data_IF_454861062017
#
_entry.id   IF_454861062017
#
_cell.length_a   1.000
_cell.length_b   1.000
_cell.length_c   1.000
_cell.angle_alpha   90.00
_cell.angle_beta   90.00
_cell.angle_gamma   90.00
#
_symmetry.space_group_name_H-M   'P 1'
#
loop_
_entity.id
_entity.type
_entity.pdbx_description
1 polymer ?
#
# COMPACT_ATOMS: atom_id res chain seq x y z
N UNK A 1 25.77 14.48 -53.67
CA UNK A 1 26.07 13.35 -53.03
C UNK A 1 26.91 14.25 -51.83
N UNK A 2 25.98 14.01 -50.43
CA UNK A 2 26.60 14.08 -49.35
C UNK A 2 26.13 13.44 -48.01
N UNK A 3 26.93 12.36 -47.91
CA UNK A 3 26.56 11.77 -46.95
C UNK A 3 26.52 11.67 -45.50
N UNK A 4 25.17 12.14 -44.41
CA UNK A 4 25.00 12.47 -42.90
C UNK A 4 25.59 11.91 -42.47
N UNK A 5 26.51 11.49 -41.99
CA UNK A 5 26.71 10.55 -40.60
C UNK A 5 26.21 10.54 -39.31
N UNK A 6 25.11 9.70 -38.95
CA UNK A 6 24.75 8.96 -37.68
C UNK A 6 25.60 9.15 -36.38
N UNK A 7 25.91 10.23 -35.79
CA UNK A 7 26.57 10.03 -34.59
C UNK A 7 25.95 11.32 -33.67
N UNK A 8 25.65 11.03 -32.48
CA UNK A 8 25.57 11.83 -30.89
C UNK A 8 23.99 11.27 -30.71
N UNK A 9 23.92 10.21 -30.32
CA UNK A 9 22.60 9.94 -29.73
C UNK A 9 23.03 10.11 -27.96
N UNK A 10 22.97 11.34 -27.06
CA UNK A 10 23.19 11.53 -25.97
C UNK A 10 23.03 10.80 -24.97
N UNK A 11 23.34 9.89 -24.21
CA UNK A 11 23.13 9.06 -23.11
C UNK A 11 22.26 9.85 -22.41
N UNK A 12 21.16 9.30 -21.95
CA UNK A 12 19.93 9.69 -20.60
C UNK A 12 21.20 10.15 -19.56
N UNK A 13 20.45 11.40 -19.09
CA UNK A 13 21.30 12.42 -17.68
C UNK A 13 21.09 10.77 -16.68
N UNK A 14 21.85 10.54 -15.48
CA UNK A 14 22.39 9.98 -14.50
C UNK A 14 21.21 10.66 -13.70
N UNK A 15 20.55 9.67 -13.22
CA UNK A 15 19.20 9.83 -12.00
C UNK A 15 19.96 9.67 -11.03
N UNK A 16 19.73 11.12 -10.49
CA UNK A 16 20.76 11.73 -9.18
C UNK A 16 19.71 10.50 -7.78
N UNK A 17 20.64 10.14 -7.11
CA UNK A 17 20.29 9.36 -6.26
C UNK A 17 19.79 9.80 -5.05
N UNK A 18 18.16 9.63 -4.92
CA UNK A 18 17.54 10.60 -3.86
C UNK A 18 17.90 9.94 -2.45
N UNK A 19 18.20 10.64 -1.46
CA UNK A 19 18.44 9.93 0.01
C UNK A 19 17.68 9.01 0.30
N UNK A 20 18.38 7.65 0.48
CA UNK A 20 17.17 6.73 1.22
C UNK A 20 17.17 7.21 2.70
N UNK A 21 15.73 8.01 2.80
CA UNK A 21 15.39 7.97 4.11
C UNK A 21 15.11 7.01 4.53
N UNK A 22 15.35 6.22 5.25
CA UNK A 22 14.70 4.99 6.25
C UNK A 22 13.87 5.56 7.21
N UNK A 23 12.24 4.08 7.03
CA UNK A 23 11.65 4.61 8.14
C UNK A 23 10.26 5.47 7.26
N UNK A 24 9.95 5.29 6.67
CA UNK A 24 8.32 5.71 6.79
C UNK A 24 7.49 3.94 7.39
N UNK A 25 7.21 4.24 8.53
CA UNK A 25 6.24 4.23 9.21
C UNK A 25 5.47 4.98 8.19
N UNK A 26 4.56 3.57 7.94
CA UNK A 26 2.75 4.31 7.07
C UNK A 26 2.34 5.31 8.25
N UNK A 27 2.58 6.62 8.32
CA UNK A 27 2.49 7.11 9.83
C UNK A 27 0.96 7.63 9.53
N UNK A 28 0.50 6.59 10.35
CA UNK A 28 -0.91 6.62 10.97
C UNK A 28 -0.75 7.26 12.19
N UNK A 29 -0.77 8.82 11.93
CA UNK A 29 -1.25 10.05 13.06
C UNK A 29 0.02 9.28 14.29
N UNK A 30 0.88 8.77 14.60
CA UNK A 30 1.36 8.97 15.67
C UNK A 30 1.87 10.12 16.46
N UNK A 31 1.78 11.24 17.47
CA UNK A 31 2.55 12.28 17.62
C UNK A 31 4.33 11.85 17.40
N UNK A 32 4.84 12.56 17.65
CA UNK A 32 6.17 11.84 17.18
C UNK A 32 7.06 12.01 18.84
N UNK A 33 6.41 11.78 19.83
CA UNK A 33 6.80 11.60 20.91
C UNK A 33 6.54 10.50 21.84
N UNK A 34 5.56 9.36 21.00
CA UNK A 34 5.37 7.97 22.10
C UNK A 34 6.58 7.38 22.22
N UNK A 35 6.61 6.81 23.51
CA UNK A 35 8.11 5.37 23.37
C UNK A 35 7.79 4.58 22.53
N UNK A 36 8.49 4.27 21.29
CA UNK A 36 8.38 3.73 20.81
C UNK A 36 8.60 2.41 20.92
N UNK A 37 8.30 1.44 21.32
CA UNK A 37 8.10 0.13 21.65
C UNK A 37 8.89 -0.79 20.58
N UNK A 38 9.57 -1.36 20.70
CA UNK A 38 10.43 -2.06 19.53
C UNK A 38 9.13 -3.06 19.20
N UNK A 39 9.11 -3.15 17.90
CA UNK A 39 7.89 -4.06 17.15
C UNK A 39 8.11 -5.54 17.37
N UNK A 40 6.92 -6.03 18.28
CA UNK A 40 6.87 -7.23 18.19
C UNK A 40 6.82 -8.18 16.64
N UNK A 41 5.97 -7.08 15.90
CA UNK A 41 5.25 -7.60 14.44
C UNK A 41 5.87 -6.87 13.30
N UNK A 42 6.94 -7.40 12.67
CA UNK A 42 7.17 -7.11 11.53
C UNK A 42 6.40 -7.69 10.01
N UNK A 43 5.79 -6.80 9.46
CA UNK A 43 5.46 -6.97 8.09
C UNK A 43 6.30 -6.40 6.98
N UNK A 44 6.13 -7.13 5.86
CA UNK A 44 7.07 -6.77 4.66
C UNK A 44 6.01 -7.29 3.62
N UNK A 45 5.76 -6.02 3.08
CA UNK A 45 5.19 -6.16 1.77
C UNK A 45 5.91 -6.56 0.57
N UNK A 46 5.55 -6.73 -0.72
CA UNK A 46 6.44 -7.39 -1.73
C UNK A 46 7.89 -8.29 -1.12
N UNK A 47 7.55 -8.98 -0.15
CA UNK A 47 8.80 -10.25 0.34
C UNK A 47 9.42 -10.97 -0.88
N UNK A 48 8.23 -11.20 -2.21
CA UNK A 48 8.45 -12.03 -3.20
C UNK A 48 7.70 -11.16 -4.48
N UNK A 49 7.86 -11.77 -5.76
CA UNK A 49 7.47 -11.12 -6.94
C UNK A 49 7.35 -12.48 -7.74
N UNK A 50 6.51 -12.57 -8.79
CA UNK A 50 5.98 -13.76 -9.10
C UNK A 50 7.16 -13.65 -10.28
N UNK A 51 7.77 -12.66 -10.64
CA UNK A 51 8.59 -12.75 -11.71
C UNK A 51 9.91 -13.91 -12.16
N UNK A 52 11.03 -13.99 -12.44
CA UNK A 52 11.47 -15.20 -13.18
C UNK A 52 12.71 -14.54 -12.50
N UNK A 53 13.01 -13.11 -12.96
CA UNK A 53 13.80 -12.22 -12.92
C UNK A 53 14.30 -11.93 -10.95
N UNK A 54 12.84 -11.32 -10.33
CA UNK A 54 12.99 -11.24 -9.18
C UNK A 54 13.41 -12.78 -7.71
N UNK A 55 13.25 -13.84 -8.72
CA UNK A 55 13.73 -14.74 -8.18
C UNK A 55 14.81 -14.81 -8.05
N UNK A 56 15.43 -15.04 -9.41
CA UNK A 56 16.94 -14.84 -9.51
C UNK A 56 17.71 -14.09 -8.93
N UNK A 57 17.19 -12.97 -8.33
CA UNK A 57 18.00 -11.78 -7.43
C UNK A 57 17.83 -12.04 -5.97
N UNK A 58 16.73 -12.54 -5.80
CA UNK A 58 16.63 -13.29 -4.62
C UNK A 58 17.86 -13.99 -3.58
N UNK A 59 17.60 -15.39 -4.69
CA UNK A 59 18.25 -16.38 -4.69
C UNK A 59 19.79 -15.67 -3.86
N UNK A 60 20.37 -14.45 -4.97
CA UNK A 60 21.75 -13.97 -4.70
C UNK A 60 21.84 -13.43 -3.76
N UNK A 61 20.77 -13.28 -2.69
CA UNK A 61 20.66 -12.09 -1.85
C UNK A 61 21.55 -12.37 -0.52
N UNK A 62 22.40 -12.28 0.51
CA UNK A 62 22.79 -12.45 1.23
C UNK A 62 21.76 -11.63 2.80
N UNK A 63 21.08 -12.29 3.62
CA UNK A 63 20.36 -12.08 4.52
C UNK A 63 20.40 -12.60 6.17
N UNK A 64 21.30 -12.32 6.62
CA UNK A 64 21.50 -13.22 7.66
C UNK A 64 20.70 -13.18 8.63
N UNK A 65 19.95 -11.89 8.98
CA UNK A 65 18.94 -11.39 9.96
C UNK A 65 17.77 -12.10 9.61
N UNK A 66 17.33 -12.13 8.37
CA UNK A 66 16.00 -12.52 8.12
C UNK A 66 16.36 -14.29 8.14
N UNK A 67 17.13 -15.15 8.05
CA UNK A 67 17.60 -16.39 7.97
C UNK A 67 17.44 -16.84 9.16
N UNK A 68 18.18 -15.81 10.28
CA UNK A 68 18.36 -16.28 11.27
C UNK A 68 16.65 -16.13 12.39
N UNK A 69 15.66 -15.16 12.06
CA UNK A 69 14.70 -14.80 12.15
C UNK A 69 13.60 -16.18 12.05
N UNK A 70 14.08 -16.67 10.81
CA UNK A 70 13.16 -17.80 10.10
C UNK A 70 13.27 -19.16 10.49
N UNK A 71 14.50 -19.34 11.19
CA UNK A 71 15.27 -20.66 11.36
C UNK A 71 15.03 -20.48 13.81
N UNK A 72 14.36 -18.93 13.95
CA UNK A 72 14.00 -19.11 15.37
C UNK A 72 12.31 -19.05 15.37
N UNK A 73 11.77 -18.87 13.93
CA UNK A 73 10.42 -18.59 14.39
C UNK A 73 9.67 -19.78 13.31
N UNK A 74 9.49 -20.75 14.66
CA UNK A 74 9.22 -22.44 13.85
C UNK A 74 7.43 -22.45 13.56
N UNK A 75 6.55 -21.38 14.11
CA UNK A 75 5.46 -21.68 14.00
C UNK A 75 5.01 -20.96 12.70
N UNK A 76 4.24 -21.27 11.71
CA UNK A 76 3.84 -21.12 10.12
C UNK A 76 2.55 -21.50 9.81
N UNK A 77 1.62 -19.97 9.47
CA UNK A 77 0.27 -19.58 9.20
C UNK A 77 0.20 -19.01 8.02
N UNK A 78 -0.55 -19.30 7.40
CA UNK A 78 -0.85 -18.77 5.77
C UNK A 78 -2.23 -18.23 5.49
N UNK A 79 -1.98 -17.08 4.92
CA UNK A 79 -3.02 -16.22 4.41
C UNK A 79 -3.09 -16.65 2.45
N UNK A 80 -3.63 -16.91 2.34
CA UNK A 80 -4.27 -17.21 0.77
C UNK A 80 -4.96 -16.34 -0.21
N UNK A 81 -4.58 -15.68 -1.34
CA UNK A 81 -5.30 -15.09 -1.78
C UNK A 81 -5.85 -15.18 -3.91
N UNK A 82 -6.74 -15.11 -4.43
CA UNK A 82 -6.36 -15.13 -5.30
C UNK A 82 -5.57 -13.81 -6.28
N UNK A 83 -5.33 -13.94 -7.62
CA UNK A 83 -4.46 -13.24 -8.39
C UNK A 83 -5.66 -12.05 -8.69
N UNK A 84 -7.05 -12.13 -8.66
CA UNK A 84 -7.77 -11.31 -8.59
C UNK A 84 -8.25 -10.58 -8.00
N UNK A 85 -8.07 -10.90 -6.29
CA UNK A 85 -7.94 -10.28 -5.32
C UNK A 85 -7.89 -8.65 -5.06
N UNK A 86 -8.74 -7.66 -4.66
CA UNK A 86 -8.61 -6.24 -4.58
C UNK A 86 -7.65 -6.36 -3.45
N UNK A 87 -7.57 -6.84 -2.84
CA UNK A 87 -7.07 -6.37 -1.25
C UNK A 87 -5.59 -7.25 -0.90
N UNK A 88 -4.43 -7.02 -1.30
CA UNK A 88 -3.26 -7.40 -1.40
C UNK A 88 -2.56 -7.85 -0.04
N UNK A 89 -1.88 -8.82 -0.02
CA UNK A 89 -1.60 -9.74 1.17
C UNK A 89 -1.62 -9.04 2.52
N UNK A 90 -0.76 -7.96 2.51
CA UNK A 90 0.21 -6.95 3.94
C UNK A 90 -1.66 -6.44 4.60
N UNK A 91 -2.19 -6.12 3.51
CA UNK A 91 -3.47 -5.29 3.86
C UNK A 91 -4.44 -6.08 4.60
N UNK A 92 -4.82 -7.68 3.62
CA UNK A 92 -5.39 -8.52 4.38
C UNK A 92 -4.86 -8.85 5.77
N UNK A 93 -3.74 -8.80 6.00
CA UNK A 93 -2.92 -9.45 7.64
C UNK A 93 -3.23 -8.30 8.44
N UNK A 94 -3.09 -6.90 8.13
CA UNK A 94 -3.12 -5.98 8.84
C UNK A 94 -4.58 -5.82 9.18
N UNK A 95 -5.45 -6.13 8.30
CA UNK A 95 -6.62 -5.98 8.71
C UNK A 95 -7.27 -7.30 9.66
N UNK A 96 -6.56 -8.13 9.84
CA UNK A 96 -7.10 -9.18 10.43
C UNK A 96 -6.51 -9.06 11.39
N UNK A 97 -5.25 -8.41 11.80
CA UNK A 97 -4.78 -7.84 13.14
C UNK A 97 -5.61 -6.99 13.55
N UNK A 98 -6.13 -6.14 13.22
CA UNK A 98 -6.88 -4.73 13.53
C UNK A 98 -8.74 -5.30 13.44
N UNK A 99 -8.77 -6.43 13.96
CA UNK A 99 -10.63 -7.39 13.86
C UNK A 99 -11.49 -6.47 12.55
N UNK A 100 -10.79 -5.99 11.35
CA UNK A 100 -11.65 -5.50 10.68
C UNK A 100 -12.12 -6.75 9.63
N UNK A 101 -12.77 -6.49 8.97
CA UNK A 101 -13.43 -7.43 8.23
C UNK A 101 -11.96 -7.87 7.21
N UNK A 102 -12.16 -9.59 7.49
CA UNK A 102 -11.27 -10.56 6.34
C UNK A 102 -11.91 -10.58 4.94
N UNK A 103 -11.51 -11.20 4.05
CA UNK A 103 -11.84 -11.67 2.71
C UNK A 103 -12.25 -13.24 3.08
N UNK A 104 -10.99 -13.49 3.97
CA UNK A 104 -11.07 -14.97 4.06
C UNK A 104 -11.69 -15.87 4.92
N UNK A 105 -12.26 -14.74 5.98
CA UNK A 105 -13.86 -15.70 7.35
C UNK A 105 -15.13 -14.86 6.88
N UNK A 106 -15.33 -15.15 5.29
CA UNK A 106 -16.36 -14.52 4.92
C UNK A 106 -16.88 -13.37 4.50
N UNK A 107 -16.26 -12.59 4.91
CA UNK A 107 -15.77 -10.90 4.35
C UNK A 107 -15.70 -10.79 3.17
N UNK A 108 -16.61 -9.94 2.20
CA UNK A 108 -16.42 -9.54 0.72
C UNK A 108 -14.99 -8.65 0.99
N UNK A 109 -14.16 -9.29 -0.52
CA UNK A 109 -12.76 -9.07 -0.65
C UNK A 109 -12.84 -7.49 -1.40
N UNK A 110 -11.97 -6.40 -1.19
CA UNK A 110 -12.01 -5.03 -1.34
C UNK A 110 -13.01 -3.96 -0.42
N UNK A 111 -13.34 -4.75 0.00
CA UNK A 111 -14.17 -4.10 1.74
C UNK A 111 -13.14 -3.86 3.11
N UNK A 112 -11.95 -3.73 3.27
CA UNK A 112 -11.30 -3.43 4.39
C UNK A 112 -11.63 -1.79 4.19
N UNK A 113 -12.01 -1.29 5.31
CA UNK A 113 -12.56 0.07 5.22
C UNK A 113 -11.30 0.93 6.34
N UNK A 114 -10.42 0.91 5.25
CA UNK A 114 -9.34 1.59 5.33
C UNK A 114 -9.89 3.53 5.45
N UNK A 115 -10.68 3.90 4.67
CA UNK A 115 -11.45 5.39 5.10
C UNK A 115 -11.76 5.61 6.04
N UNK A 116 -13.11 4.34 6.58
CA UNK A 116 -12.94 4.99 8.17
C UNK A 116 -12.12 4.81 8.78
N UNK A 117 -11.38 4.31 8.68
CA UNK A 117 -10.13 3.82 9.77
C UNK A 117 -9.45 5.26 10.10
N UNK A 118 -9.40 5.98 8.89
CA UNK A 118 -8.29 7.09 8.76
C UNK A 118 -9.05 8.29 9.29
N UNK A 119 -10.52 8.47 9.24
CA UNK A 119 -11.61 9.33 9.24
C UNK A 119 -11.14 9.22 10.73
N UNK A 120 -11.69 8.09 11.48
CA UNK A 120 -11.54 8.05 12.97
C UNK A 120 -10.59 8.47 13.56
N UNK A 121 -9.12 7.88 13.05
CA UNK A 121 -7.80 8.67 13.22
C UNK A 121 -7.80 10.41 12.88
N UNK A 122 -8.29 10.65 11.91
CA UNK A 122 -7.98 12.28 12.05
C UNK A 122 -9.00 13.06 12.66
N UNK A 123 -10.42 12.53 13.45
CA UNK A 123 -11.33 12.91 14.19
C UNK A 123 -10.60 13.02 15.40
N UNK A 124 -9.57 12.05 16.16
CA UNK A 124 -9.30 11.96 16.90
C UNK A 124 -7.69 13.01 17.23
N UNK A 125 -7.02 13.22 16.36
CA UNK A 125 -5.98 13.75 16.58
C UNK A 125 -5.75 15.30 16.10
N UNK A 126 -7.34 15.90 15.67
CA UNK A 126 -7.64 17.48 15.53
C UNK A 126 -6.94 17.85 14.69
N UNK A 127 -6.76 16.60 13.40
CA UNK A 127 -5.45 17.36 12.13
C UNK A 127 -6.93 17.39 11.12
N UNK A 128 -8.47 17.16 11.57
CA UNK A 128 -8.76 17.39 10.45
C UNK A 128 -9.14 18.98 10.00
N UNK A 129 -8.08 19.48 8.92
CA UNK A 129 -7.74 20.87 8.48
C UNK A 129 -9.40 21.83 8.89
N UNK A 130 -8.68 22.88 9.97
CA UNK A 130 -9.97 24.10 10.03
C UNK A 130 -10.36 24.79 9.05
N UNK A 131 -10.35 24.42 7.77
CA UNK A 131 -11.01 24.53 6.84
C UNK A 131 -12.38 24.17 5.96
N UNK A 132 -12.22 21.98 6.56
CA UNK A 132 -13.02 21.44 6.40
C UNK A 132 -14.11 21.11 7.15
N UNK A 133 -14.23 21.53 8.43
CA UNK A 133 -15.40 21.60 9.51
C UNK A 133 -14.49 20.30 10.26
N UNK A 134 -14.91 20.42 11.76
CA UNK A 134 -14.63 19.23 12.52
C UNK A 134 -15.17 18.01 12.67
N UNK A 135 -13.99 17.24 12.22
CA UNK A 135 -15.09 15.61 11.86
C UNK A 135 -15.51 15.50 13.72
N UNK A 136 -16.85 14.85 14.06
CA UNK A 136 -17.37 14.49 15.04
C UNK A 136 -16.99 13.02 15.15
N UNK A 137 -16.11 12.29 16.18
CA UNK A 137 -16.41 11.19 16.47
C UNK A 137 -17.59 10.15 16.46
N UNK A 138 -18.46 10.65 16.55
CA UNK A 138 -19.55 9.63 16.39
C UNK A 138 -20.29 10.01 15.19
N UNK A 139 -20.44 11.07 13.85
CA UNK A 139 -20.38 10.27 12.64
C UNK A 139 -19.71 9.72 12.10
N UNK A 140 -18.10 9.07 12.45
CA UNK A 140 -17.36 8.30 11.83
C UNK A 140 -17.27 7.15 12.15
N UNK A 141 -18.27 6.78 13.41
CA UNK A 141 -18.49 5.10 14.01
C UNK A 141 -19.28 4.67 12.92
N UNK A 142 -20.52 5.48 11.88
CA UNK A 142 -21.64 4.45 11.35
C UNK A 142 -21.47 4.81 10.11
N UNK A 143 -20.75 5.79 9.39
CA UNK A 143 -20.49 6.40 8.00
C UNK A 143 -19.86 5.23 7.54
N UNK A 144 -20.24 5.41 5.98
CA UNK A 144 -18.92 4.57 5.32
C UNK A 144 -18.02 5.61 4.34
N UNK A 145 -16.87 5.35 4.43
CA UNK A 145 -15.97 6.02 4.09
C UNK A 145 -14.84 5.40 3.10
N UNK A 146 -14.50 6.50 1.83
CA UNK A 146 -13.68 5.67 1.34
C UNK A 146 -12.20 6.77 0.65
N UNK A 147 -11.12 6.10 0.69
CA UNK A 147 -9.72 6.87 0.23
C UNK A 147 -9.88 7.40 -0.90
N UNK A 148 -9.82 8.31 -1.29
CA UNK A 148 -9.41 9.19 -2.60
C UNK A 148 -7.99 9.75 -2.74
N UNK A 149 -7.46 8.77 -3.97
CA UNK A 149 -6.20 9.23 -4.51
C UNK A 149 -5.89 9.81 -5.64
N UNK A 150 -5.65 10.91 -5.61
CA UNK A 150 -5.18 11.78 -6.80
C UNK A 150 -4.02 10.97 -7.42
N UNK A 151 -4.42 10.78 -8.98
CA UNK A 151 -3.01 10.00 -9.92
C UNK A 151 -3.50 10.06 -11.33
N UNK A 152 -2.60 9.49 -11.82
CA UNK A 152 -2.16 9.34 -13.28
C UNK A 152 -2.90 8.55 -13.98
N UNK A 153 -3.52 8.85 -14.96
CA UNK A 153 -3.85 7.59 -15.59
C UNK A 153 -2.99 7.45 -17.46
N UNK A 154 -2.47 6.39 -17.44
CA UNK A 154 -1.47 6.46 -18.68
C UNK A 154 -2.04 5.61 -19.95
N UNK A 155 -2.42 6.60 -20.53
CA UNK A 155 -2.97 5.72 -22.06
C UNK A 155 -1.90 4.59 -22.96
N UNK A 156 -2.24 3.43 -22.57
CA UNK A 156 -0.85 2.48 -23.56
C UNK A 156 -1.65 2.23 -24.85
N UNK A 157 -1.27 1.27 -25.64
CA UNK A 157 -1.66 1.25 -26.94
C UNK A 157 -3.28 0.92 -27.33
N UNK A 158 -3.68 0.23 -26.48
CA UNK A 158 -4.92 -0.76 -26.09
C UNK A 158 -5.72 -0.64 -24.49
N UNK A 159 -4.83 0.08 -23.45
CA UNK A 159 -5.54 0.00 -22.39
C UNK A 159 -4.95 1.14 -21.48
N UNK A 160 -5.62 0.91 -20.45
CA UNK A 160 -5.10 2.24 -19.39
C UNK A 160 -4.35 1.75 -18.15
N UNK A 161 -3.39 2.30 -18.21
CA UNK A 161 -2.50 1.79 -16.95
C UNK A 161 -2.37 2.91 -15.34
N UNK A 162 -2.35 2.80 -14.30
CA UNK A 162 -1.83 3.64 -13.07
C UNK A 162 -1.03 3.00 -13.03
N UNK A 163 0.14 4.42 -13.38
CA UNK A 163 1.70 4.39 -12.19
C UNK A 163 1.30 4.20 -11.24
N UNK A 164 2.40 4.23 -9.99
CA UNK A 164 2.16 4.74 -9.05
C UNK A 164 2.06 6.33 -8.54
N UNK A 165 0.92 6.45 -7.61
CA UNK A 165 0.50 7.65 -7.41
C UNK A 165 1.61 8.37 -7.05
N UNK A 166 2.29 7.95 -5.79
CA UNK A 166 3.45 8.10 -5.22
C UNK A 166 4.42 8.91 -6.16
N UNK A 167 4.15 8.41 -7.50
CA UNK A 167 5.94 8.91 -8.09
C UNK A 167 5.07 10.38 -8.57
N UNK A 168 3.44 10.74 -9.08
CA UNK A 168 3.33 12.33 -9.20
C UNK A 168 3.95 12.96 -8.03
N UNK A 169 4.17 12.97 -6.71
CA UNK A 169 4.60 14.46 -5.76
C UNK A 169 3.71 15.56 -5.90
N UNK A 170 2.86 15.09 -5.60
CA UNK A 170 1.43 16.04 -5.95
C UNK A 170 1.56 17.11 -4.89
N UNK A 171 1.87 18.05 -4.84
CA UNK A 171 2.27 19.49 -3.44
C UNK A 171 0.60 19.55 -3.22
N UNK A 172 0.86 19.74 -1.71
CA UNK A 172 -0.33 20.35 -1.05
C UNK A 172 -1.16 21.53 -1.84
N UNK A 173 -0.60 22.87 -1.92
CA UNK A 173 -1.58 23.52 -2.67
C UNK A 173 -1.99 23.04 -4.06
N UNK A 174 -1.57 22.35 -4.64
CA UNK A 174 -1.89 21.50 -6.11
C UNK A 174 -2.89 20.77 -5.84
N UNK A 175 -2.85 20.09 -4.54
CA UNK A 175 -4.12 18.78 -3.81
C UNK A 175 -5.17 19.63 -3.43
N UNK A 176 -5.09 20.98 -3.00
CA UNK A 176 -6.14 21.66 -2.15
C UNK A 176 -6.75 22.08 -3.13
N UNK A 177 -6.17 22.86 -4.46
CA UNK A 177 -7.01 23.58 -5.64
C UNK A 177 -7.78 22.00 -6.57
N UNK A 178 -7.16 20.63 -6.86
CA UNK A 178 -7.90 20.11 -7.26
C UNK A 178 -8.90 19.54 -6.55
N UNK A 179 -9.06 19.28 -4.99
CA UNK A 179 -9.92 18.84 -4.62
C UNK A 179 -11.09 19.94 -4.31
N UNK A 180 -10.72 20.77 -4.40
CA UNK A 180 -11.86 21.94 -4.00
C UNK A 180 -12.34 22.34 -5.65
N UNK A 181 -12.05 21.97 -6.66
CA UNK A 181 -12.66 22.40 -7.79
C UNK A 181 -13.98 20.66 -8.36
N UNK A 182 -13.59 19.64 -7.41
CA UNK A 182 -13.59 18.30 -7.67
C UNK A 182 -15.21 18.41 -6.45
N UNK A 183 -14.98 18.83 -5.31
CA UNK A 183 -15.88 18.82 -4.41
C UNK A 183 -18.23 18.83 -5.04
N UNK A 184 -18.07 20.08 -5.96
CA UNK A 184 -19.23 20.05 -5.80
C UNK A 184 -19.53 18.83 -6.54
N UNK A 185 -18.64 18.32 -7.61
CA UNK A 185 -19.37 17.04 -8.43
C UNK A 185 -19.85 15.60 -7.13
N UNK A 186 -18.90 15.68 -6.57
CA UNK A 186 -18.89 14.59 -5.55
C UNK A 186 -20.26 14.74 -4.21
N UNK A 187 -20.32 16.38 -4.44
CA UNK A 187 -22.01 16.53 -3.49
C UNK A 187 -22.82 16.50 -4.27
N UNK A 188 -22.74 16.51 -5.59
CA UNK A 188 -23.96 16.16 -6.34
C UNK A 188 -24.39 14.55 -6.40
N UNK A 189 -23.56 13.56 -6.11
CA UNK A 189 -23.60 12.39 -5.54
C UNK A 189 -23.98 11.80 -4.26
N UNK A 190 -24.24 12.77 -3.52
CA UNK A 190 -24.26 12.83 -1.83
C UNK A 190 -22.55 12.32 -1.52
N UNK A 191 -21.41 12.56 -2.12
CA UNK A 191 -20.29 12.11 -1.19
C UNK A 191 -19.72 14.19 -1.15
N UNK A 192 -19.50 13.66 0.58
CA UNK A 192 -18.56 14.72 1.14
C UNK A 192 -16.95 14.64 1.01
N UNK A 193 -16.41 15.51 0.30
CA UNK A 193 -14.55 15.31 0.20
C UNK A 193 -14.19 16.03 1.06
N UNK A 194 -12.89 15.58 1.72
CA UNK A 194 -11.95 16.07 2.87
C UNK A 194 -10.45 16.24 2.72
N UNK A 195 -10.08 16.73 2.81
CA UNK A 195 -8.27 17.21 2.84
C UNK A 195 -7.84 16.31 3.70
N UNK A 196 -6.92 15.51 3.53
CA UNK A 196 -6.23 14.78 4.76
C UNK A 196 -4.06 14.91 4.92
N UNK A 197 -3.97 14.96 3.34
CA UNK A 197 -2.69 15.44 2.81
C UNK A 197 -2.89 15.21 1.63
N UNK A 198 -1.73 15.30 0.45
CA UNK A 198 -1.73 16.14 -0.67
C UNK A 198 -1.84 14.64 -1.07
N UNK A 199 -0.89 13.44 -1.34
CA UNK A 199 -1.87 11.74 -1.51
C UNK A 199 -3.21 11.58 -1.49
N UNK A 200 -3.55 11.95 -0.31
CA UNK A 200 -4.93 11.34 -0.05
C UNK A 200 -5.89 11.93 0.79
N UNK A 201 -6.57 11.77 -0.21
CA UNK A 201 -8.28 12.59 0.81
C UNK A 201 -9.89 11.73 1.09
N UNK A 202 -10.34 12.24 2.04
CA UNK A 202 -11.32 11.14 2.85
C UNK A 202 -12.69 11.72 2.25
N UNK A 203 -13.31 10.41 1.43
CA UNK A 203 -14.84 10.63 0.98
C UNK A 203 -15.49 9.77 2.28
N UNK A 204 -16.78 10.61 2.04
CA UNK A 204 -18.02 10.44 3.14
C UNK A 204 -19.22 10.08 2.23
N UNK A 205 -19.86 9.01 2.20
CA UNK A 205 -20.99 8.26 0.97
C UNK A 205 -21.30 6.97 1.83
N UNK A 206 -23.06 7.07 1.74
CA UNK A 206 -23.46 5.60 1.72
C UNK A 206 -23.30 4.70 0.51
N UNK A 207 -23.00 5.24 -0.43
CA UNK A 207 -22.47 4.72 -1.65
C UNK A 207 -21.41 3.41 -1.59
N UNK A 208 -20.15 4.25 -0.37
CA UNK A 208 -19.06 3.46 -0.21
C UNK A 208 -19.37 2.21 1.13
N UNK A 209 -20.30 2.00 1.24
CA UNK A 209 -20.68 1.05 2.70
C UNK A 209 -20.68 -0.26 1.83
N UNK A 210 -20.80 -1.14 0.65
CA UNK A 210 -20.87 -2.32 0.15
C UNK A 210 -20.60 -2.21 -0.77
N UNK A 211 -19.44 -1.00 -1.13
CA UNK A 211 -18.97 -1.29 -2.50
C UNK A 211 -17.36 -1.27 -2.63
N UNK A 212 -16.83 -2.78 -3.13
CA UNK A 212 -16.07 -3.46 -3.60
C UNK A 212 -14.66 -3.00 -4.26
N UNK A 213 -13.98 -1.82 -3.73
CA UNK A 213 -12.47 -1.52 -4.16
C UNK A 213 -11.44 -1.77 -4.16
N UNK A 214 -10.70 -1.82 -5.09
CA UNK A 214 -9.20 -2.60 -5.22
C UNK A 214 -8.08 -1.59 -4.64
N UNK A 215 -7.29 -2.07 -3.80
CA UNK A 215 -6.23 -1.31 -3.35
C UNK A 215 -5.29 -0.81 -4.74
N UNK A 216 -4.61 0.19 -4.13
CA UNK A 216 -3.68 0.75 -5.58
C UNK A 216 -2.87 -0.64 -5.97
N UNK A 217 -2.21 -0.57 -5.17
CA UNK A 217 -1.12 -1.88 -5.21
C UNK A 217 -1.53 -3.00 -5.98
N UNK A 218 -2.81 -3.58 -6.25
CA UNK A 218 -3.29 -4.13 -7.06
C UNK A 218 -3.82 -3.71 -8.44
N UNK A 219 -3.58 -2.25 -8.28
CA UNK A 219 -3.48 -1.76 -9.86
C UNK A 219 -2.09 -1.39 -10.54
N UNK A 220 -1.50 -1.06 -10.06
CA UNK A 220 -0.55 -0.21 -10.42
C UNK A 220 0.32 -0.98 -10.93
N UNK A 221 0.95 -0.42 -12.17
CA UNK A 221 1.40 -1.09 -14.01
C UNK A 221 0.65 -2.29 -14.61
N UNK A 222 -1.15 -2.37 -14.13
CA UNK A 222 -1.54 -3.11 -14.65
C UNK A 222 -3.10 -2.50 -15.52
N UNK A 223 -3.28 -2.97 -16.53
CA UNK A 223 -5.02 -2.55 -16.92
C UNK A 223 -5.85 -2.46 -15.82
N UNK A 224 -5.99 -0.52 -16.02
CA UNK A 224 -7.19 -0.59 -14.73
C UNK A 224 -8.74 -1.41 -14.94
N UNK A 225 -9.42 -1.46 -16.19
CA UNK A 225 -10.58 -1.80 -16.29
C UNK A 225 -10.75 -3.29 -15.46
N UNK A 226 -10.04 -3.77 -14.97
CA UNK A 226 -9.69 -5.00 -14.46
C UNK A 226 -10.28 -5.05 -12.90
N UNK A 227 -9.73 -3.70 -12.69
CA UNK A 227 -9.45 -3.28 -11.04
C UNK A 227 -10.51 -1.96 -10.94
N UNK A 228 -11.49 -1.96 -11.32
CA UNK A 228 -12.45 -0.96 -11.21
C UNK A 228 -13.50 -1.59 -10.85
N UNK A 229 -14.44 -0.87 -9.60
CA UNK A 229 -15.56 -1.15 -9.31
C UNK A 229 -16.44 -1.71 -10.71
N UNK A 230 -17.14 -2.92 -11.09
CA UNK A 230 -18.03 -3.44 -11.79
C UNK A 230 -19.17 -3.43 -11.27
N UNK A 231 -20.06 -3.33 -10.15
CA UNK A 231 -21.08 -3.87 -9.70
C UNK A 231 -22.01 -2.49 -9.90
N UNK A 232 -23.48 -2.54 -9.58
CA UNK A 232 -24.01 -1.27 -9.97
C UNK A 232 -23.98 -0.36 -9.29
N UNK A 233 -23.32 -0.51 -7.90
CA UNK A 233 -23.23 0.69 -7.29
C UNK A 233 -22.22 1.74 -7.54
N UNK A 234 -20.95 1.06 -8.86
CA UNK A 234 -19.73 1.94 -9.05
C UNK A 234 -20.27 2.40 -10.13
N UNK A 235 -21.69 2.17 -10.44
CA UNK A 235 -22.07 3.01 -12.04
C UNK A 235 -21.62 4.40 -11.73
N UNK A 236 -22.40 4.79 -11.31
CA UNK A 236 -21.74 6.43 -10.69
C UNK A 236 -20.43 7.07 -10.33
N UNK A 237 -19.84 6.68 -9.37
CA UNK A 237 -18.39 6.56 -9.45
C UNK A 237 -17.91 6.43 -10.71
N UNK A 238 -18.61 5.64 -11.59
CA UNK A 238 -17.65 5.73 -13.26
C UNK A 238 -18.03 6.65 -13.63
N UNK A 239 -19.11 7.22 -13.90
CA UNK A 239 -19.67 8.25 -14.59
C UNK A 239 -18.50 9.69 -13.47
N UNK A 240 -18.62 9.93 -12.48
CA UNK A 240 -17.98 10.86 -12.18
C UNK A 240 -16.51 10.47 -12.34
N UNK A 241 -15.74 9.66 -12.25
CA UNK A 241 -14.37 9.41 -12.98
C UNK A 241 -14.05 10.05 -14.28
N UNK A 242 -14.62 9.88 -14.90
CA UNK A 242 -15.25 10.20 -16.69
C UNK A 242 -15.01 11.76 -16.42
N UNK A 243 -16.26 12.43 -15.63
CA UNK A 243 -16.95 13.90 -15.65
C UNK A 243 -14.96 14.80 -15.07
N UNK A 244 -14.41 13.87 -13.93
CA UNK A 244 -13.04 14.49 -13.13
C UNK A 244 -11.99 14.08 -14.37
N UNK A 245 -11.70 13.56 -15.07
CA UNK A 245 -11.05 13.58 -16.17
C UNK A 245 -11.35 14.52 -17.06
N UNK A 246 -12.47 15.07 -17.30
CA UNK A 246 -12.68 16.39 -18.67
C UNK A 246 -12.63 18.04 -17.49
N UNK A 247 -12.57 17.68 -15.84
CA UNK A 247 -12.44 18.60 -15.23
C UNK A 247 -11.15 18.95 -15.08
N UNK A 248 -10.43 17.80 -14.82
CA UNK A 248 -8.61 18.00 -14.86
C UNK A 248 -8.18 18.53 -15.52
N UNK A 249 -8.49 17.82 -17.02
CA UNK A 249 -7.86 18.37 -18.21
C UNK A 249 -7.45 19.42 -18.23
N UNK A 250 -8.42 20.46 -17.96
CA UNK A 250 -8.20 21.74 -18.45
C UNK A 250 -8.17 22.71 -17.26
N UNK A 251 -7.52 21.71 -16.11
CA UNK A 251 -7.35 22.60 -14.80
C UNK A 251 -5.95 23.58 -14.39
N UNK A 252 -5.79 24.52 -14.33
CA UNK A 252 -4.57 25.68 -14.16
C UNK A 252 -3.44 24.70 -13.15
N UNK A 253 -3.68 24.22 -12.59
CA UNK A 253 -3.11 22.81 -11.72
C UNK A 253 -1.80 22.04 -12.89
N UNK A 254 -2.67 21.53 -13.52
CA UNK A 254 -2.37 21.07 -14.51
C UNK A 254 -1.30 21.61 -15.82
N UNK A 255 -1.67 22.88 -16.18
CA UNK A 255 -0.63 23.63 -16.86
C UNK A 255 0.47 23.93 -16.25
N UNK A 256 0.31 24.16 -15.04
CA UNK A 256 1.66 24.72 -13.86
C UNK A 256 2.56 23.26 -14.14
N UNK A 257 1.86 22.27 -14.06
CA UNK A 257 2.69 21.02 -13.88
C UNK A 257 3.01 20.13 -15.24
N UNK A 258 2.44 20.72 -16.32
CA UNK A 258 3.46 20.58 -17.82
C UNK A 258 4.29 21.83 -17.76
N UNK A 259 4.14 22.85 -17.69
CA UNK A 259 5.11 23.62 -17.86
C UNK A 259 6.64 22.92 -16.96
N UNK A 260 6.14 22.45 -16.25
CA UNK A 260 7.61 21.85 -14.74
C UNK A 260 7.85 20.74 -15.09
N UNK A 261 7.37 20.11 -16.63
CA UNK A 261 7.68 18.84 -16.92
C UNK A 261 7.05 17.40 -16.39
N UNK A 262 5.76 17.58 -15.52
CA UNK A 262 5.61 17.14 -14.74
C UNK A 262 4.14 15.76 -14.88
N UNK A 263 3.91 14.82 -14.52
CA UNK A 263 2.56 14.30 -15.56
C UNK A 263 1.58 14.75 -14.35
N UNK A 264 0.41 15.09 -15.29
CA UNK A 264 -0.65 15.43 -15.29
C UNK A 264 -1.59 14.94 -13.39
N UNK A 265 -2.24 15.43 -12.92
CA UNK A 265 -2.84 14.65 -12.22
C UNK A 265 -4.51 14.60 -13.40
N UNK A 266 -4.52 13.50 -13.68
CA UNK A 266 -5.93 13.67 -14.88
C UNK A 266 -6.93 12.34 -14.27
N UNK A 267 -6.72 12.13 -13.15
CA UNK A 267 -7.42 11.06 -12.19
C UNK A 267 -7.88 10.86 -10.91
N UNK A 268 -8.19 10.21 -10.34
CA UNK A 268 -8.27 9.88 -8.82
C UNK A 268 -8.50 8.00 -8.86
N UNK A 269 -8.12 7.72 -7.68
CA UNK A 269 -8.11 6.24 -7.64
C UNK A 269 -9.20 6.13 -6.15
N UNK A 270 -10.27 5.51 -6.11
CA UNK A 270 -11.26 5.03 -4.71
C UNK A 270 -10.83 4.12 -4.24
N UNK A 271 -10.25 3.67 -3.25
CA UNK A 271 -9.87 2.16 -2.79
C UNK A 271 -10.31 2.54 -0.95
N UNK A 272 -10.30 1.15 -0.35
CA UNK A 272 -10.25 1.41 1.00
C UNK A 272 -12.08 1.61 1.75
N UNK A 273 -12.87 1.29 0.97
CA UNK A 273 -14.16 1.50 1.39
C UNK A 273 -15.06 1.24 2.30
N UNK A 274 -15.89 1.27 3.12
CA UNK A 274 -16.78 0.57 3.88
C UNK A 274 -17.16 1.59 5.04
N UNK A 275 -17.67 0.79 6.18
CA UNK A 275 -18.14 1.34 7.54
C UNK A 275 -17.30 0.77 8.79
N UNK A 276 -16.63 1.24 9.86
CA UNK A 276 -16.14 0.34 10.99
C UNK A 276 -17.00 -0.77 11.07
N UNK A 277 -16.78 -1.82 11.96
CA UNK A 277 -18.05 -2.84 12.70
C UNK A 277 -18.25 -1.65 13.77
N UNK A 278 -19.40 -2.03 14.18
CA UNK A 278 -19.78 -1.50 15.49
C UNK A 278 -19.22 -1.91 16.92
N UNK A 279 -18.47 -1.44 17.76
CA UNK A 279 -17.78 -1.46 18.58
C UNK A 279 -16.01 -1.73 17.91
N UNK A 280 -15.38 -1.29 17.20
CA UNK A 280 -14.25 -1.63 16.69
C UNK A 280 -13.41 -0.58 17.55
N UNK A 281 -13.09 -1.26 18.42
CA UNK A 281 -11.68 -0.46 19.04
C UNK A 281 -10.89 0.25 18.22
N UNK A 282 -10.31 1.08 18.63
CA UNK A 282 -9.53 2.03 18.34
C UNK A 282 -8.11 1.50 17.67
N UNK A 283 -7.84 1.73 16.82
CA UNK A 283 -6.42 0.99 15.88
C UNK A 283 -5.70 1.16 17.35
N UNK A 284 -4.93 0.82 17.76
CA UNK A 284 -3.55 0.38 18.27
C UNK A 284 -2.61 -0.32 17.60
N UNK A 285 -2.10 0.71 16.96
CA UNK A 285 -0.39 0.12 15.91
C UNK A 285 0.96 -0.31 16.39
N UNK A 286 0.02 -0.72 18.29
CA UNK A 286 1.03 -0.83 19.14
C UNK A 286 1.82 -1.95 18.95
N UNK A 287 3.16 -2.21 18.45
CA UNK A 287 3.90 -3.25 18.18
C UNK A 287 3.84 -3.64 16.72
N UNK A 288 3.41 -2.91 15.87
CA UNK A 288 3.40 -3.70 13.92
C UNK A 288 4.03 -2.74 13.55
N UNK A 289 5.62 -3.27 12.54
CA UNK A 289 5.97 -2.23 11.87
C UNK A 289 5.75 -2.93 10.49
N UNK A 290 5.04 -2.16 9.59
CA UNK A 290 5.16 -2.37 7.94
C UNK A 290 6.47 -1.83 7.46
N UNK A 291 7.07 -2.65 6.41
CA UNK A 291 8.13 -2.43 6.14
C UNK A 291 8.02 -2.33 4.75
N UNK A 292 7.97 -1.12 4.56
CA UNK A 292 7.22 -0.74 3.01
C UNK A 292 8.52 -0.68 2.20
N UNK A 293 9.82 -0.61 2.29
CA UNK A 293 10.88 -0.38 1.64
C UNK A 293 11.16 -1.01 0.45
N UNK A 294 10.70 -2.21 0.13
CA UNK A 294 10.39 -2.95 -1.28
C UNK A 294 9.47 -2.71 -2.12
N UNK A 295 8.39 -1.79 -1.70
CA UNK A 295 7.31 -1.81 -2.79
C UNK A 295 7.06 -0.88 -3.79
N UNK A 296 8.28 0.40 -3.68
CA UNK A 296 8.30 1.23 -5.30
C UNK A 296 9.29 -0.17 -6.18
N UNK A 297 10.14 -0.42 -5.75
CA UNK A 297 10.68 -1.00 -6.67
C UNK A 297 10.46 -2.36 -6.96
N UNK A 298 9.42 -2.73 -6.37
CA UNK A 298 8.40 -4.20 -6.53
C UNK A 298 7.47 -3.81 -7.73
N UNK A 299 6.82 -2.70 -7.69
CA UNK A 299 5.85 -2.28 -8.51
C UNK A 299 6.73 -1.47 -9.82
N UNK A 300 7.34 -1.08 -9.85
CA UNK A 300 8.62 -0.57 -11.08
C UNK A 300 9.32 -1.49 -11.47
N UNK A 301 9.35 -3.04 -11.05
CA UNK A 301 9.90 -4.10 -11.61
C UNK A 301 11.53 -4.03 -11.64
N UNK A 302 12.37 -3.12 -10.65
CA UNK A 302 13.66 -2.48 -10.59
C UNK A 302 14.26 -3.58 -9.57
N UNK A 303 14.45 -4.73 -9.86
CA UNK A 303 15.01 -5.95 -9.40
C UNK A 303 15.95 -5.88 -9.01
N UNK A 304 16.82 -4.57 -9.51
CA UNK A 304 18.21 -4.21 -8.80
C UNK A 304 17.92 -3.21 -7.58
N UNK A 305 17.12 -2.53 -7.70
CA UNK A 305 16.62 -1.74 -6.42
C UNK A 305 16.02 -2.26 -5.27
N UNK A 306 15.15 -3.67 -5.65
CA UNK A 306 14.54 -4.17 -4.71
C UNK A 306 15.58 -4.99 -4.14
N UNK A 307 16.55 -5.56 -5.11
CA UNK A 307 17.44 -6.43 -4.07
C UNK A 307 18.26 -5.33 -3.12
N UNK A 308 18.51 -4.26 -3.24
CA UNK A 308 19.35 -3.34 -2.17
C UNK A 308 18.78 -2.87 -1.12
N UNK A 309 17.11 -2.77 -1.54
CA UNK A 309 16.15 -2.66 -0.42
C UNK A 309 15.76 -3.34 0.74
N UNK A 310 15.65 -4.98 0.20
CA UNK A 310 16.14 -6.26 0.96
C UNK A 310 17.51 -6.42 2.13
N UNK A 311 18.34 -5.89 1.51
CA UNK A 311 19.56 -5.78 2.02
C UNK A 311 19.71 -4.79 3.12
N UNK A 312 19.00 -3.63 2.62
CA UNK A 312 18.94 -2.71 3.78
C UNK A 312 17.93 -2.78 4.58
N UNK A 313 16.74 -3.79 4.59
CA UNK A 313 15.80 -4.30 5.49
C UNK A 313 16.23 -5.51 6.40
N UNK A 314 17.35 -6.13 5.81
CA UNK A 314 17.21 -6.72 6.43
C UNK A 314 18.66 -6.44 7.63
N UNK A 315 19.57 -6.02 7.08
CA UNK A 315 20.24 -5.09 8.29
C UNK A 315 19.43 -4.07 9.19
N UNK A 316 18.26 -3.35 9.01
CA UNK A 316 17.48 -2.58 9.64
C UNK A 316 16.67 -3.30 10.62
N UNK A 317 15.01 -3.43 10.25
CA UNK A 317 14.10 -3.98 10.49
C UNK A 317 14.21 -5.42 11.31
N UNK A 318 14.80 -5.82 10.12
CA UNK A 318 15.16 -7.54 10.89
C UNK A 318 15.89 -7.83 11.77
N UNK A 319 16.64 -7.29 11.89
CA UNK A 319 18.06 -6.79 12.93
C UNK A 319 17.18 -6.44 14.34
N UNK A 320 16.75 -5.47 13.87
CA UNK A 320 15.77 -5.04 15.44
C UNK A 320 14.50 -5.94 15.96
N UNK A 321 14.14 -6.56 14.68
CA UNK A 321 13.10 -7.68 15.22
C UNK A 321 13.46 -8.77 16.35
N UNK A 322 15.15 -9.23 15.52
CA UNK A 322 15.80 -10.45 16.01
C UNK A 322 16.23 -10.21 17.44
N UNK A 323 16.98 -8.52 17.84
CA UNK A 323 17.13 -7.97 19.31
C UNK A 323 15.98 -7.93 19.79
N UNK A 324 14.66 -7.94 19.64
CA UNK A 324 13.32 -7.82 20.30
C UNK A 324 13.19 -9.44 20.54
N UNK A 325 13.20 -10.13 20.01
CA UNK A 325 12.98 -11.52 19.85
C UNK A 325 14.08 -12.35 21.09
N UNK A 326 15.17 -11.63 21.13
CA UNK A 326 16.25 -12.11 21.94
C UNK A 326 15.87 -11.86 23.62
N UNK A 327 15.44 -10.30 23.61
CA UNK A 327 14.68 -9.71 24.73
C UNK A 327 13.58 -10.26 25.30
N UNK A 328 12.54 -10.03 24.47
CA UNK A 328 10.94 -10.09 24.66
C UNK A 328 10.57 -11.63 24.78
N UNK A 329 11.36 -12.59 24.23
CA UNK A 329 10.70 -14.05 23.70
C UNK A 329 9.87 -14.51 23.32
N UNK A 330 9.38 -12.71 22.51
CA UNK A 330 8.29 -12.84 21.09
C UNK A 330 8.46 -12.06 20.23
N UNK A 331 8.32 -12.81 18.97
CA UNK A 331 8.43 -11.65 17.88
C UNK A 331 7.12 -12.70 16.71
N UNK A 332 6.80 -11.91 15.67
CA UNK A 332 6.30 -11.81 14.50
C UNK A 332 6.90 -11.39 13.14
N UNK A 333 6.96 -12.59 12.46
CA UNK A 333 6.83 -11.76 10.71
C UNK A 333 6.00 -12.20 10.08
N UNK A 334 5.80 -11.64 9.23
CA UNK A 334 4.78 -11.66 8.48
C UNK A 334 5.96 -11.75 6.65
N UNK A 335 5.80 -12.07 5.96
CA UNK A 335 6.20 -12.08 4.71
C UNK A 335 5.26 -12.23 3.54
N UNK A 336 4.70 -11.04 2.60
CA UNK A 336 4.00 -11.01 2.15
C UNK A 336 4.30 -10.76 0.13
N UNK A 337 3.56 -11.81 -0.59
CA UNK A 337 4.19 -11.71 -2.03
C UNK A 337 2.86 -11.08 -2.49
N UNK A 338 2.82 -11.06 -4.05
CA UNK A 338 1.39 -11.04 -4.53
C UNK A 338 -0.09 -11.81 -4.01
N UNK A 339 -0.11 -12.58 -3.94
CA UNK A 339 -1.44 -13.18 -3.69
C UNK A 339 -1.37 -13.71 -2.12
N UNK A 340 -0.14 -14.13 -1.86
CA UNK A 340 -0.47 -15.36 -0.38
C UNK A 340 0.69 -14.08 1.07
N UNK A 341 0.49 -14.43 2.12
CA UNK A 341 1.27 -14.07 3.26
C UNK A 341 1.26 -15.23 3.57
N UNK A 342 2.76 -15.29 4.42
CA UNK A 342 2.94 -16.23 5.77
C UNK A 342 3.41 -15.70 6.80
N UNK A 343 2.85 -16.34 7.93
CA UNK A 343 3.13 -15.30 9.01
C UNK A 343 4.11 -16.32 9.92
N UNK A 344 5.35 -16.26 9.95
CA UNK A 344 5.91 -17.06 11.45
C UNK A 344 6.60 -16.55 12.64
N UNK A 345 5.87 -16.87 13.81
CA UNK A 345 5.58 -16.69 14.67
C UNK A 345 6.76 -17.73 15.77
N UNK A 346 7.34 -16.84 16.82
CA UNK A 346 8.15 -17.65 17.96
C UNK A 346 6.91 -18.27 19.21
N UNK A 347 7.27 -20.08 19.26
CA UNK A 347 7.02 -20.71 20.18
C UNK A 347 7.63 -21.30 21.06
N UNK A 348 7.39 -20.80 22.14
CA UNK A 348 8.53 -21.78 23.33
C UNK A 348 7.98 -23.02 23.19
N UNK A 349 9.35 -24.33 23.26
CA UNK A 349 9.06 -25.61 23.69
C UNK A 349 9.53 -26.45 22.33
N UNK A 350 10.07 -25.72 21.28
CA UNK A 350 10.21 -26.60 19.80
C UNK A 350 11.91 -26.40 19.67
N UNK A 351 12.69 -26.98 20.42
CA UNK A 351 13.79 -26.89 20.17
C UNK A 351 14.35 -27.84 19.33
N UNK A 352 13.59 -28.84 19.24
CA UNK A 352 13.97 -29.97 18.35
C UNK A 352 13.92 -29.28 16.86
N UNK A 353 12.56 -28.92 16.78
CA UNK A 353 12.58 -27.79 15.35
C UNK A 353 13.45 -26.76 15.00
N UNK A 354 13.78 -26.45 15.83
CA UNK A 354 15.44 -25.09 15.58
C UNK A 354 16.12 -26.13 15.05
N UNK A 355 16.10 -26.81 15.40
CA UNK A 355 17.67 -27.77 15.29
C UNK A 355 17.47 -28.25 13.61
N UNK A 356 16.24 -28.91 13.41
CA UNK A 356 16.09 -29.45 12.12
C UNK A 356 15.96 -27.78 11.53
N UNK A 357 15.54 -26.91 11.52
CA UNK A 357 15.27 -25.84 10.51
C UNK A 357 17.03 -25.00 9.71
N UNK A 358 17.78 -25.84 10.92
CA UNK A 358 18.91 -25.16 10.57
C UNK A 358 19.79 -25.54 9.35
N UNK A 359 19.43 -26.97 9.09
CA UNK A 359 19.46 -27.58 8.05
C UNK A 359 18.54 -27.65 6.62
N UNK A 360 17.67 -26.62 6.52
CA UNK A 360 16.62 -26.31 5.76
C UNK A 360 17.17 -25.13 5.06
N UNK A 361 17.00 -24.99 3.90
CA UNK A 361 17.11 -23.40 2.99
C UNK A 361 15.89 -22.69 3.61
N UNK A 362 15.51 -21.96 4.34
CA UNK A 362 14.47 -21.57 4.98
C UNK A 362 14.20 -20.02 4.05
N UNK A 363 15.56 -19.83 3.26
CA UNK A 363 14.86 -18.29 2.17
C UNK A 363 14.28 -18.92 0.84
N UNK A 364 14.58 -20.40 0.88
CA UNK A 364 14.10 -21.06 -0.54
C UNK A 364 12.56 -21.20 -0.25
N UNK A 365 12.51 -21.08 1.49
CA UNK A 365 10.57 -20.90 0.95
C UNK A 365 10.12 -19.96 1.09
N UNK A 366 10.72 -18.98 1.68
CA UNK A 366 10.00 -17.19 1.07
C UNK A 366 9.95 -17.16 -0.55
N UNK A 367 10.96 -17.41 -1.66
CA UNK A 367 10.78 -17.37 -2.73
C UNK A 367 9.80 -18.14 -3.67
N UNK A 368 9.14 -18.92 -2.51
CA UNK A 368 8.08 -20.09 -3.08
C UNK A 368 6.59 -19.35 -2.26
N UNK A 369 6.87 -18.35 -1.74
CA UNK A 369 5.23 -17.66 -1.24
C UNK A 369 4.04 -17.76 -2.35
N UNK A 370 4.24 -17.26 -3.41
CA UNK A 370 3.56 -17.02 -4.35
C UNK A 370 3.25 -18.33 -5.02
N UNK A 371 3.77 -19.52 -4.71
CA UNK A 371 3.65 -21.03 -6.07
C UNK A 371 2.57 -21.86 -5.06
N UNK A 372 2.64 -21.60 -3.68
CA UNK A 372 1.72 -22.55 -2.73
C UNK A 372 0.00 -21.91 -3.06
N UNK A 373 -0.63 -23.06 -3.58
CA UNK A 373 -2.08 -22.99 -3.92
C UNK A 373 -2.12 -22.60 -4.93
N UNK A 374 -1.11 -22.95 -6.08
CA UNK A 374 -1.71 -23.17 -7.42
C UNK A 374 -2.04 -24.62 -7.01
N UNK A 375 -3.62 -24.41 -8.12
CA UNK A 375 -3.61 -25.98 -8.75
C UNK A 375 -3.37 -27.17 -9.70
#
# INVERSE_FOLDING_TARGET
MAALSFKDIGSPPSRHALPLCGLRLLAFGLPDNAPMLAPCHLVIPFATCPSGESRQVFAGLNLPHLKQLLTQLTHSTWDTGSAHSFSPPHERVLAQRHGLAHPGAGGRDGLIPWGSLYAAQAAKSGLAGAADGELDSADTANTAWAVITPCHWSLQTNHIVLPDPALLQVQEDESRALLAAMRPYFAEDGITLRYERPARWLAQGAVFRNLPTASPDRAIGRNIHDWLPQTPEGKNLRRLQNEMQMLLYTHPVNDARAARRQDAVNAFWISGTGALPSGAAPLHLGGVCLADGLRTAALCEDWAAWGQAWQQLDAGECATLLQTLATNKSATLTLCGERNAVTHRFESGHMFQRLCAKFSNPLGRVASIDQQGQP
#
